data_IF_856155337756
#
_entry.id   IF_856155337756
#
_cell.length_a   1.000
_cell.length_b   1.000
_cell.length_c   1.000
_cell.angle_alpha   90.00
_cell.angle_beta   90.00
_cell.angle_gamma   90.00
#
_symmetry.space_group_name_H-M   'P 1'
#
loop_
_entity.id
_entity.type
_entity.pdbx_description
1 polymer ?
#
# COMPACT_ATOMS: atom_id res chain seq x y z
N UNK A 1 22.99 10.07 -0.74
CA UNK A 1 22.62 11.57 -1.00
C UNK A 1 22.12 11.64 0.50
N UNK A 2 22.35 12.92 1.36
CA UNK A 2 21.97 13.26 2.59
C UNK A 2 20.19 13.85 2.78
N UNK A 3 19.34 13.23 3.68
CA UNK A 3 18.31 13.87 4.26
C UNK A 3 18.30 14.77 5.39
N UNK A 4 17.69 15.59 5.54
CA UNK A 4 17.80 16.35 6.97
C UNK A 4 16.93 15.32 7.80
N UNK A 5 18.34 15.19 9.09
CA UNK A 5 17.38 14.61 10.27
C UNK A 5 16.82 15.49 11.44
N UNK A 6 15.08 15.55 11.70
CA UNK A 6 14.60 16.42 12.52
C UNK A 6 14.36 15.98 13.68
N UNK A 7 14.41 16.69 14.42
CA UNK A 7 13.70 16.24 16.13
C UNK A 7 11.93 16.74 15.95
N UNK A 8 11.52 15.97 17.64
CA UNK A 8 9.67 15.96 17.57
C UNK A 8 9.68 17.01 17.86
N UNK A 9 10.51 18.20 18.01
CA UNK A 9 9.52 19.37 17.88
C UNK A 9 10.41 20.62 16.39
N UNK A 10 10.46 19.63 15.12
CA UNK A 10 10.81 20.18 13.96
C UNK A 10 12.48 20.91 13.98
N UNK A 11 12.91 20.74 14.94
CA UNK A 11 14.57 21.28 14.89
C UNK A 11 15.65 20.40 13.73
N UNK A 12 16.32 20.62 13.37
CA UNK A 12 17.56 19.80 12.31
C UNK A 12 18.30 19.89 13.71
N UNK A 13 18.76 18.58 13.36
CA UNK A 13 19.45 17.73 14.07
C UNK A 13 20.92 17.49 13.58
N UNK A 14 20.50 17.30 12.43
CA UNK A 14 21.87 16.83 11.56
C UNK A 14 21.42 16.39 10.15
N UNK A 15 22.15 15.68 9.07
CA UNK A 15 22.05 14.91 8.31
C UNK A 15 22.14 13.39 8.03
N UNK A 16 21.01 12.20 8.02
CA UNK A 16 21.24 11.06 8.09
C UNK A 16 21.33 11.15 6.30
N UNK A 17 21.98 9.82 6.43
CA UNK A 17 22.47 9.23 5.11
C UNK A 17 21.99 8.36 4.26
N UNK A 18 21.22 8.40 3.21
CA UNK A 18 20.67 7.15 2.58
C UNK A 18 21.26 6.10 1.70
N UNK A 19 20.46 4.86 1.91
CA UNK A 19 21.29 4.24 0.60
C UNK A 19 21.33 4.64 -0.52
N UNK A 20 22.51 4.28 -1.33
CA UNK A 20 23.00 4.76 -2.61
C UNK A 20 21.87 3.86 -3.51
N UNK A 21 21.46 2.91 -3.08
CA UNK A 21 20.82 2.12 -4.07
C UNK A 21 19.43 2.54 -4.53
N UNK A 22 18.90 3.02 -3.40
CA UNK A 22 17.99 3.61 -3.45
C UNK A 22 17.72 5.28 -3.98
N UNK A 23 18.78 5.94 -3.51
CA UNK A 23 18.69 6.90 -4.61
C UNK A 23 19.23 7.00 -6.18
N UNK A 24 19.78 5.71 -6.73
CA UNK A 24 20.20 5.33 -8.03
C UNK A 24 18.97 4.88 -8.62
N UNK A 25 18.03 4.46 -7.73
CA UNK A 25 17.04 3.65 -8.41
C UNK A 25 16.55 4.21 -9.63
N UNK A 26 16.75 3.79 -11.20
CA UNK A 26 15.54 4.06 -11.98
C UNK A 26 13.96 4.38 -11.79
N UNK A 27 13.73 5.75 -12.41
CA UNK A 27 12.07 5.94 -11.67
C UNK A 27 11.43 5.52 -12.83
N UNK A 28 10.26 4.53 -12.63
CA UNK A 28 9.62 3.29 -13.69
C UNK A 28 8.14 3.49 -12.86
N UNK A 29 7.53 4.60 -14.08
CA UNK A 29 6.39 4.90 -13.33
C UNK A 29 5.22 4.38 -14.21
N UNK A 30 5.07 3.11 -15.07
CA UNK A 30 4.44 2.58 -15.35
C UNK A 30 4.17 1.46 -14.60
N UNK A 31 5.53 0.82 -14.02
CA UNK A 31 5.80 -0.06 -12.92
C UNK A 31 4.82 0.08 -11.36
N UNK A 32 5.13 1.73 -11.31
CA UNK A 32 4.32 2.24 -9.93
C UNK A 32 2.94 2.00 -10.09
N UNK A 33 2.26 2.49 -11.26
CA UNK A 33 0.89 2.68 -11.51
C UNK A 33 0.23 1.46 -11.57
N UNK A 34 0.89 0.23 -12.33
CA UNK A 34 0.86 -1.35 -12.50
C UNK A 34 0.03 -1.53 -10.78
N UNK A 35 1.39 -1.15 -9.70
CA UNK A 35 1.69 -1.92 -8.49
C UNK A 35 0.20 -0.81 -7.81
N UNK A 36 -0.11 0.40 -7.73
CA UNK A 36 -1.64 0.79 -7.36
C UNK A 36 -2.65 0.32 -8.09
N UNK A 37 -2.79 -0.10 -9.31
CA UNK A 37 -3.81 0.15 -9.89
C UNK A 37 -3.93 -1.81 -9.36
N UNK A 38 -2.95 -2.54 -9.14
CA UNK A 38 -3.04 -4.06 -8.54
C UNK A 38 -3.28 -3.93 -7.02
N UNK A 39 -3.10 -2.93 -6.22
CA UNK A 39 -3.22 -2.80 -4.98
C UNK A 39 -4.38 -2.31 -4.50
N UNK A 40 -5.58 -1.27 -5.32
CA UNK A 40 -6.85 -0.78 -5.59
C UNK A 40 -7.61 -2.16 -5.70
N UNK A 41 -7.69 -2.86 -6.81
CA UNK A 41 -8.16 -3.95 -7.32
C UNK A 41 -8.22 -5.07 -6.46
N UNK A 42 -7.21 -5.19 -5.49
CA UNK A 42 -7.15 -6.47 -4.15
C UNK A 42 -7.84 -5.95 -3.36
N UNK A 43 -8.35 -4.50 -3.05
CA UNK A 43 -9.30 -4.12 -1.79
C UNK A 43 -10.26 -4.25 -2.24
N UNK A 44 -11.16 -4.39 -3.12
CA UNK A 44 -12.67 -4.64 -3.73
C UNK A 44 -12.93 -6.03 -3.25
N UNK A 45 -14.32 -6.09 -2.85
CA UNK A 45 -14.45 -7.08 -2.17
C UNK A 45 -15.82 -7.83 -3.54
N UNK A 46 -15.98 -7.02 -4.16
CA UNK A 46 -16.93 -7.94 -5.21
C UNK A 46 -18.12 -8.48 -4.87
N UNK A 47 -18.65 -8.30 -3.84
CA UNK A 47 -19.94 -9.09 -3.40
C UNK A 47 -21.00 -8.56 -4.45
N UNK A 48 -20.94 -7.55 -4.83
CA UNK A 48 -22.27 -7.17 -5.73
C UNK A 48 -22.89 -7.90 -6.57
N UNK A 49 -24.34 -8.11 -6.44
CA UNK A 49 -25.13 -8.89 -7.23
C UNK A 49 -26.16 -8.33 -7.44
N UNK A 50 -27.07 -8.95 -8.75
CA UNK A 50 -28.22 -9.07 -9.29
C UNK A 50 -29.07 -10.18 -9.00
N UNK A 51 -30.32 -10.53 -9.46
CA UNK A 51 -30.73 -11.09 -9.55
C UNK A 51 -31.34 -11.46 -11.31
N UNK A 52 -30.97 -13.07 -12.02
CA UNK A 52 -31.09 -13.42 -12.75
C UNK A 52 -33.05 -13.74 -12.83
N UNK A 53 -33.44 -13.96 -14.13
CA UNK A 53 -34.58 -14.62 -14.32
C UNK A 53 -35.09 -15.92 -13.35
N UNK A 54 -33.74 -16.42 -13.12
CA UNK A 54 -34.21 -17.67 -12.39
C UNK A 54 -34.37 -17.80 -10.51
N UNK A 55 -33.47 -16.33 -9.91
CA UNK A 55 -33.69 -16.28 -8.75
C UNK A 55 -34.55 -15.01 -8.23
N UNK A 56 -35.74 -14.56 -9.42
CA UNK A 56 -36.80 -13.66 -8.99
C UNK A 56 -37.71 -14.43 -8.55
N UNK A 57 -37.88 -13.98 -7.53
CA UNK A 57 -39.46 -15.11 -7.14
C UNK A 57 -40.70 -14.35 -7.56
N UNK A 58 -41.33 -15.46 -8.00
CA UNK A 58 -42.53 -15.63 -8.93
C UNK A 58 -42.22 -16.53 -10.07
N UNK A 59 -43.55 -16.55 -11.18
CA UNK A 59 -43.18 -16.78 -12.00
C UNK A 59 -43.71 -18.13 -12.30
N UNK A 60 -43.07 -19.59 -13.03
CA UNK A 60 -43.67 -20.74 -12.94
C UNK A 60 -44.86 -21.52 -13.85
N UNK A 61 -45.70 -20.30 -14.21
CA UNK A 61 -47.17 -20.56 -14.69
C UNK A 61 -46.98 -19.11 -15.96
N UNK A 62 -47.42 -20.01 -17.31
CA UNK A 62 -47.58 -19.36 -18.36
C UNK A 62 -48.56 -17.88 -17.69
N UNK A 63 -48.62 -16.54 -18.05
CA UNK A 63 -49.34 -15.70 -17.61
C UNK A 63 -50.80 -16.01 -18.59
N UNK A 64 -50.62 -15.73 -19.70
CA UNK A 64 -51.71 -15.97 -20.68
C UNK A 64 -51.58 -16.80 -21.19
N UNK A 65 -52.36 -17.31 -22.56
CA UNK A 65 -52.56 -17.97 -23.77
C UNK A 65 -51.87 -17.54 -24.85
N UNK A 66 -50.90 -19.04 -25.87
CA UNK A 66 -49.97 -18.88 -26.43
C UNK A 66 -50.58 -17.83 -27.47
N UNK A 67 -51.98 -17.91 -27.85
CA UNK A 67 -53.04 -17.13 -29.50
C UNK A 67 -53.78 -16.27 -28.73
N UNK A 68 -54.78 -15.57 -29.04
CA UNK A 68 -55.93 -15.05 -28.92
C UNK A 68 -56.08 -14.05 -27.72
N UNK A 69 -54.98 -13.54 -27.54
CA UNK A 69 -55.51 -12.59 -26.00
C UNK A 69 -54.81 -11.00 -26.57
N UNK A 70 -54.33 -11.02 -27.96
CA UNK A 70 -54.05 -9.76 -28.62
C UNK A 70 -52.26 -8.99 -28.26
N UNK A 71 -51.62 -9.47 -27.25
CA UNK A 71 -50.79 -8.84 -26.93
C UNK A 71 -49.64 -10.06 -27.18
N UNK A 72 -48.64 -9.02 -26.80
CA UNK A 72 -47.30 -10.28 -27.42
C UNK A 72 -47.22 -11.32 -25.88
N UNK A 73 -46.43 -12.72 -26.71
CA UNK A 73 -46.20 -13.91 -25.82
C UNK A 73 -45.50 -13.26 -25.16
N UNK A 74 -46.09 -14.34 -24.18
CA UNK A 74 -44.88 -14.22 -22.36
C UNK A 74 -44.84 -15.46 -22.00
N UNK A 75 -43.22 -16.29 -21.81
CA UNK A 75 -43.80 -16.92 -21.53
C UNK A 75 -43.40 -17.40 -19.60
N UNK A 76 -42.96 -16.17 -19.11
CA UNK A 76 -42.85 -16.20 -17.58
C UNK A 76 -43.08 -14.66 -16.87
N UNK A 77 -43.58 -14.09 -16.46
CA UNK A 77 -43.79 -12.80 -15.38
C UNK A 77 -42.35 -12.50 -15.04
N UNK A 78 -41.29 -13.38 -15.20
CA UNK A 78 -39.91 -12.79 -14.16
C UNK A 78 -38.92 -12.25 -15.67
N UNK A 79 -39.39 -12.08 -16.96
CA UNK A 79 -38.48 -12.22 -18.08
C UNK A 79 -37.93 -10.83 -18.46
N UNK A 80 -37.14 -10.26 -18.22
CA UNK A 80 -36.47 -9.06 -18.33
C UNK A 80 -37.14 -7.90 -18.64
N UNK A 81 -37.99 -8.15 -19.58
CA UNK A 81 -38.90 -7.21 -20.61
C UNK A 81 -39.62 -7.23 -19.36
N UNK A 82 -40.27 -7.42 -18.54
CA UNK A 82 -41.57 -7.29 -17.20
C UNK A 82 -40.75 -6.58 -16.50
N UNK A 83 -41.71 -5.38 -16.01
CA UNK A 83 -41.43 -4.62 -14.62
C UNK A 83 -41.25 -5.54 -13.65
N UNK A 84 -40.02 -5.10 -12.18
CA UNK A 84 -39.82 -6.32 -11.68
C UNK A 84 -39.47 -7.70 -11.97
N UNK A 85 -38.93 -8.30 -13.23
CA UNK A 85 -38.34 -9.26 -13.96
C UNK A 85 -37.01 -9.11 -13.53
N UNK A 86 -36.13 -10.58 -13.93
CA UNK A 86 -34.67 -10.26 -13.81
C UNK A 86 -33.66 -9.48 -14.69
N UNK A 87 -32.71 -9.40 -14.50
CA UNK A 87 -31.56 -8.56 -14.76
C UNK A 87 -30.74 -9.46 -16.25
N UNK A 88 -30.26 -9.32 -16.73
CA UNK A 88 -29.67 -10.18 -18.05
C UNK A 88 -28.37 -10.29 -17.80
N UNK A 89 -27.55 -9.21 -18.14
CA UNK A 89 -26.12 -8.97 -17.83
C UNK A 89 -25.81 -8.16 -16.83
N UNK A 90 -26.66 -8.13 -15.65
CA UNK A 90 -26.11 -7.34 -14.77
C UNK A 90 -24.60 -8.47 -13.51
N UNK A 91 -24.64 -7.59 -12.61
CA UNK A 91 -23.28 -7.68 -12.11
C UNK A 91 -22.99 -8.72 -10.73
N UNK A 92 -22.65 -10.11 -11.12
CA UNK A 92 -22.06 -11.05 -10.48
C UNK A 92 -21.23 -11.27 -9.14
N UNK A 93 -20.94 -11.74 -7.90
CA UNK A 93 -19.95 -11.69 -7.40
C UNK A 93 -18.77 -12.34 -8.30
N UNK A 94 -18.07 -11.49 -8.13
CA UNK A 94 -16.74 -11.91 -8.64
C UNK A 94 -15.17 -11.57 -7.53
N UNK A 95 -14.07 -12.37 -8.24
CA UNK A 95 -13.12 -11.72 -7.54
C UNK A 95 -11.86 -10.89 -8.65
N UNK A 96 -11.77 -9.84 -7.85
CA UNK A 96 -10.85 -8.73 -8.43
C UNK A 96 -9.22 -8.86 -8.27
N UNK A 97 -8.94 -9.92 -7.51
CA UNK A 97 -7.30 -10.04 -7.24
C UNK A 97 -6.43 -9.91 -8.86
N UNK A 98 -5.91 -9.49 -8.15
CA UNK A 98 -4.44 -9.24 -8.89
C UNK A 98 -3.15 -9.78 -8.23
N UNK A 99 -2.19 -10.72 -9.09
CA UNK A 99 -0.91 -10.56 -8.38
C UNK A 99 -0.32 -10.13 -9.43
N UNK A 100 1.25 -9.43 -8.58
CA UNK A 100 2.14 -9.15 -9.39
C UNK A 100 3.55 -9.76 -8.21
N UNK A 101 4.72 -9.74 -8.95
CA UNK A 101 5.65 -10.51 -8.99
C UNK A 101 6.45 -10.25 -7.84
N UNK A 102 6.79 -10.47 -6.70
CA UNK A 102 8.08 -9.80 -5.33
C UNK A 102 8.47 -9.07 -6.43
N UNK A 103 9.55 -9.39 -7.14
CA UNK A 103 10.56 -8.16 -7.83
C UNK A 103 9.88 -7.01 -7.86
N UNK A 104 8.68 -7.09 -8.76
CA UNK A 104 7.90 -6.24 -9.23
C UNK A 104 7.52 -5.26 -7.90
N UNK A 105 7.35 -5.69 -7.31
CA UNK A 105 6.32 -5.23 -5.89
C UNK A 105 7.49 -4.25 -5.18
N UNK A 106 9.29 -4.57 -5.23
CA UNK A 106 9.96 -4.22 -4.23
C UNK A 106 10.59 -2.77 -5.45
N UNK A 107 10.19 -3.30 -6.64
CA UNK A 107 11.02 -2.18 -7.34
C UNK A 107 10.21 -1.15 -7.71
N UNK A 108 8.79 -1.20 -7.84
CA UNK A 108 7.65 -0.28 -7.52
C UNK A 108 7.82 0.64 -6.34
N UNK A 109 8.04 -0.21 -5.01
CA UNK A 109 8.63 0.58 -3.81
C UNK A 109 10.07 1.50 -4.10
N UNK A 110 10.49 1.38 -4.86
CA UNK A 110 12.28 1.84 -4.62
C UNK A 110 12.06 2.64 -6.20
N UNK A 111 11.09 2.45 -7.16
CA UNK A 111 10.62 3.99 -7.60
C UNK A 111 10.15 5.06 -7.18
N UNK A 112 8.96 4.66 -6.02
CA UNK A 112 8.27 5.85 -5.46
C UNK A 112 8.86 6.59 -4.27
N UNK A 113 10.09 5.84 -3.73
CA UNK A 113 11.36 5.81 -3.00
C UNK A 113 12.46 6.89 -3.57
N UNK A 114 12.59 6.60 -4.84
CA UNK A 114 13.67 7.18 -5.53
C UNK A 114 12.74 9.13 -5.77
N UNK A 115 11.64 8.91 -6.37
CA UNK A 115 10.85 10.26 -6.81
C UNK A 115 10.96 10.35 -5.26
N UNK A 116 10.56 10.79 -4.29
CA UNK A 116 9.98 11.08 -3.41
C UNK A 116 11.31 11.55 -2.97
N UNK A 117 12.79 11.19 -2.99
CA UNK A 117 13.96 11.92 -2.75
C UNK A 117 14.35 13.08 -3.42
N UNK A 118 14.37 12.40 -5.13
CA UNK A 118 14.16 13.90 -6.43
C UNK A 118 13.59 15.09 -5.94
N UNK A 119 12.31 15.03 -5.21
CA UNK A 119 11.64 16.09 -4.89
C UNK A 119 11.64 16.73 -3.46
N UNK A 120 12.62 15.86 -2.79
CA UNK A 120 12.91 16.40 -1.83
C UNK A 120 11.43 16.32 -0.47
N UNK A 121 10.61 15.46 -0.64
CA UNK A 121 9.64 15.09 0.21
C UNK A 121 9.89 14.17 0.72
N UNK A 122 11.12 13.51 1.17
CA UNK A 122 11.36 12.88 2.23
C UNK A 122 12.13 13.82 4.05
N UNK A 123 11.83 13.12 4.99
CA UNK A 123 11.84 14.16 6.12
C UNK A 123 12.07 12.50 6.88
N UNK A 124 13.23 12.67 7.35
CA UNK A 124 13.75 11.73 8.50
C UNK A 124 13.86 12.12 10.28
N UNK A 125 12.89 11.54 10.56
CA UNK A 125 12.80 11.87 11.96
C UNK A 125 13.57 11.06 13.15
N UNK A 126 14.23 11.57 14.60
CA UNK A 126 14.37 11.01 15.22
C UNK A 126 13.69 9.84 15.49
N UNK A 127 14.38 8.59 16.16
CA UNK A 127 13.95 7.66 16.57
C UNK A 127 13.39 8.06 17.94
N UNK A 128 11.77 7.44 17.85
CA UNK A 128 10.73 7.63 19.44
C UNK A 128 11.77 6.76 20.52
N UNK A 129 11.83 7.34 21.14
CA UNK A 129 12.21 6.95 22.71
C UNK A 129 10.61 6.77 23.52
N UNK A 130 11.16 6.09 24.80
CA UNK A 130 9.61 6.34 26.14
C UNK A 130 9.47 7.91 26.26
N UNK A 131 10.35 8.47 26.03
CA UNK A 131 10.28 10.05 26.90
C UNK A 131 9.59 10.80 25.50
N UNK A 132 9.80 10.34 24.23
CA UNK A 132 9.52 10.93 23.53
C UNK A 132 8.38 10.78 21.87
N UNK A 133 7.76 9.66 22.73
CA UNK A 133 6.49 9.27 22.23
C UNK A 133 5.39 10.48 21.84
N UNK A 134 4.63 10.40 21.10
CA UNK A 134 3.33 11.49 20.68
C UNK A 134 2.10 10.63 21.80
N UNK A 135 2.41 11.04 22.76
CA UNK A 135 1.13 10.72 23.90
C UNK A 135 -0.11 11.47 23.17
N UNK A 136 0.18 12.61 22.99
CA UNK A 136 -1.14 13.44 22.32
C UNK A 136 -1.20 13.81 20.94
N UNK A 137 -2.31 13.94 20.53
CA UNK A 137 -2.78 14.45 18.77
C UNK A 137 -2.19 15.92 18.70
N UNK A 138 -1.94 16.66 19.87
CA UNK A 138 -1.65 18.33 20.24
C UNK A 138 -0.25 17.97 19.51
N UNK A 139 0.62 16.96 20.08
CA UNK A 139 2.25 16.85 19.85
C UNK A 139 2.39 16.42 18.82
N UNK A 140 1.66 15.53 17.96
CA UNK A 140 1.90 14.98 16.71
C UNK A 140 1.69 16.55 16.01
N UNK A 141 0.48 17.67 16.21
CA UNK A 141 -0.23 18.09 15.13
C UNK A 141 0.90 18.77 15.53
N UNK A 142 1.35 19.63 16.26
CA UNK A 142 2.79 20.41 16.65
C UNK A 142 3.69 20.35 15.78
N UNK A 143 3.91 18.78 15.76
CA UNK A 143 5.22 18.60 14.87
C UNK A 143 5.15 18.75 13.34
N UNK A 144 3.84 18.84 13.01
CA UNK A 144 3.18 18.30 11.39
C UNK A 144 3.22 20.43 11.00
N UNK A 145 2.70 21.10 11.79
CA UNK A 145 2.58 22.01 11.55
C UNK A 145 4.08 22.84 11.57
N UNK A 146 5.22 22.39 12.71
CA UNK A 146 6.68 22.78 12.75
C UNK A 146 7.06 22.67 11.18
N UNK A 147 7.09 21.38 10.66
CA UNK A 147 7.21 20.76 9.73
C UNK A 147 6.60 21.60 8.06
N UNK A 148 5.74 22.29 8.29
CA UNK A 148 4.85 23.24 6.98
C UNK A 148 4.12 22.02 6.01
N UNK A 149 4.27 20.75 6.70
CA UNK A 149 3.33 19.71 6.38
C UNK A 149 1.94 19.63 6.06
N UNK A 150 1.32 20.60 5.27
CA UNK A 150 -0.26 20.89 5.45
C UNK A 150 -0.81 20.09 4.11
N UNK A 151 -0.24 19.11 3.36
CA UNK A 151 -0.64 18.27 2.87
C UNK A 151 -0.71 17.03 2.95
N UNK A 152 -1.51 15.98 2.55
CA UNK A 152 -1.56 14.77 3.02
C UNK A 152 -0.36 13.69 3.20
N UNK A 153 0.00 13.32 4.21
CA UNK A 153 1.50 12.56 4.69
C UNK A 153 1.41 11.52 4.98
N UNK A 154 2.77 10.38 4.47
CA UNK A 154 2.79 9.38 5.32
C UNK A 154 3.76 9.32 6.68
N UNK A 155 3.22 9.05 7.43
CA UNK A 155 4.06 8.87 8.83
C UNK A 155 4.48 7.56 8.76
N UNK A 156 5.53 7.56 8.80
CA UNK A 156 6.11 5.68 8.50
C UNK A 156 7.13 5.67 10.26
N UNK A 157 6.49 4.57 11.02
CA UNK A 157 7.24 4.19 12.23
C UNK A 157 7.93 3.09 12.15
N UNK A 158 8.88 2.66 13.58
CA UNK A 158 9.17 1.69 13.33
C UNK A 158 8.46 0.84 14.50
N UNK A 159 8.22 -0.69 14.21
CA UNK A 159 7.03 -1.48 14.83
C UNK A 159 5.61 -0.97 15.26
N UNK A 160 4.59 -1.75 15.90
CA UNK A 160 3.61 -1.61 16.22
C UNK A 160 3.73 -0.57 17.45
N UNK A 161 4.08 0.84 17.78
CA UNK A 161 4.01 1.65 18.93
C UNK A 161 2.45 2.59 19.11
N UNK A 162 1.70 1.29 19.11
CA UNK A 162 0.10 1.66 19.57
C UNK A 162 -0.17 3.17 19.70
N UNK A 163 0.37 3.20 21.28
CA UNK A 163 0.09 4.95 21.26
C UNK A 163 0.60 6.08 20.07
N UNK A 164 1.64 6.54 19.60
CA UNK A 164 1.86 7.21 18.61
C UNK A 164 0.78 6.82 17.08
N UNK A 165 0.25 5.61 17.00
CA UNK A 165 -0.62 5.45 16.05
C UNK A 165 -2.29 5.95 16.59
N UNK A 166 -2.40 5.57 18.10
CA UNK A 166 -3.23 6.64 18.27
C UNK A 166 -3.60 7.71 18.20
N UNK A 167 -2.18 8.60 18.63
CA UNK A 167 -2.42 10.00 18.54
C UNK A 167 -2.18 10.45 17.13
N UNK A 168 -2.19 10.21 16.29
CA UNK A 168 -2.01 10.43 14.84
C UNK A 168 -3.35 10.14 13.96
N UNK A 169 -3.84 8.33 13.80
CA UNK A 169 -5.09 8.22 13.72
C UNK A 169 -6.32 9.22 13.06
N UNK A 170 -6.52 10.28 14.00
CA UNK A 170 -7.47 11.18 13.96
C UNK A 170 -7.34 12.76 13.41
N UNK A 171 -5.91 12.59 12.90
CA UNK A 171 -5.52 13.56 11.88
C UNK A 171 -5.54 13.40 10.60
N UNK A 172 -6.19 14.42 10.16
CA UNK A 172 -7.33 14.16 8.74
C UNK A 172 -6.23 13.85 7.58
N UNK A 173 -5.55 14.66 7.88
CA UNK A 173 -4.39 14.39 6.57
C UNK A 173 -2.70 13.63 6.50
N UNK A 174 -2.88 13.00 7.55
CA UNK A 174 -1.77 11.71 7.79
C UNK A 174 -2.34 10.57 7.97
N UNK A 175 -1.91 9.74 7.16
CA UNK A 175 -1.81 7.86 6.95
C UNK A 175 -0.37 7.58 7.80
N UNK A 176 -0.45 6.91 9.09
CA UNK A 176 0.29 6.29 9.82
C UNK A 176 0.76 4.90 9.31
N UNK A 177 2.03 4.47 8.95
CA UNK A 177 2.40 2.33 9.02
C UNK A 177 3.31 2.02 9.27
N UNK A 178 2.98 1.13 10.01
CA UNK A 178 4.35 0.30 10.42
C UNK A 178 5.74 0.09 9.09
N UNK A 179 6.86 0.53 9.02
CA UNK A 179 7.99 0.22 8.02
C UNK A 179 7.83 -1.39 7.12
N UNK A 180 7.06 -2.30 8.01
CA UNK A 180 6.66 -3.19 7.59
C UNK A 180 4.94 -3.69 6.37
N UNK A 181 4.87 -3.01 6.99
CA UNK A 181 3.70 -2.53 5.98
C UNK A 181 3.44 -1.19 4.71
N UNK A 182 4.14 -0.93 4.93
CA UNK A 182 4.88 -0.02 3.71
C UNK A 182 4.71 -0.03 2.41
N UNK A 183 4.02 0.28 1.19
CA UNK A 183 3.59 0.01 -0.01
C UNK A 183 3.73 0.77 -0.96
N UNK A 184 3.88 0.56 -2.12
CA UNK A 184 4.23 1.81 -3.36
C UNK A 184 3.34 2.77 -3.85
N UNK A 185 1.57 2.21 -2.89
CA UNK A 185 0.58 3.02 -3.37
C UNK A 185 0.67 3.88 -2.49
N UNK A 186 0.66 3.85 -1.03
CA UNK A 186 0.82 4.28 0.28
C UNK A 186 1.74 5.70 0.27
N UNK A 187 3.37 5.45 -0.44
CA UNK A 187 4.08 6.16 -0.64
C UNK A 187 3.62 7.21 -2.05
N UNK A 188 3.28 6.22 -2.74
CA UNK A 188 2.72 7.58 -3.93
C UNK A 188 1.66 8.38 -3.72
N UNK A 189 0.57 8.30 -2.95
CA UNK A 189 -0.50 8.73 -2.03
C UNK A 189 -0.44 10.12 -1.60
N UNK A 190 0.73 9.99 -0.75
CA UNK A 190 1.40 10.95 -0.18
C UNK A 190 1.81 12.15 -0.96
N UNK A 191 1.91 13.26 -0.39
CA UNK A 191 2.61 14.43 -0.99
C UNK A 191 4.32 14.10 -0.10
N UNK A 192 4.14 14.36 1.12
CA UNK A 192 5.06 14.09 2.35
C UNK A 192 5.39 12.99 2.64
N UNK A 193 6.59 12.18 2.92
CA UNK A 193 6.77 10.91 3.27
C UNK A 193 7.81 11.49 4.79
N UNK A 194 7.40 10.89 5.82
CA UNK A 194 8.24 10.96 7.62
C UNK A 194 8.23 9.61 8.11
N UNK A 195 9.44 9.75 8.03
CA UNK A 195 10.14 8.15 8.44
C UNK A 195 11.09 8.18 9.46
N UNK A 196 11.00 7.15 10.45
CA UNK A 196 11.46 7.03 11.50
C UNK A 196 12.86 6.40 11.21
N UNK A 197 14.55 7.11 11.67
CA UNK A 197 15.69 6.82 11.48
C UNK A 197 15.84 4.94 11.58
N UNK A 198 15.46 4.22 12.26
CA UNK A 198 14.91 3.20 12.50
C UNK A 198 14.06 2.20 11.84
N UNK A 199 12.89 3.01 11.19
CA UNK A 199 11.98 2.91 9.97
C UNK A 199 12.78 2.74 8.30
N UNK A 200 13.60 3.53 8.50
CA UNK A 200 14.48 3.14 6.87
C UNK A 200 15.27 2.22 7.62
N UNK A 201 16.14 2.33 8.08
CA UNK A 201 16.75 0.82 8.67
C UNK A 201 16.00 -0.93 8.07
N UNK A 202 14.83 -0.54 9.14
CA UNK A 202 13.89 -1.88 8.61
C UNK A 202 13.30 -2.19 7.34
N UNK A 203 13.08 -1.36 6.95
CA UNK A 203 12.67 -0.90 5.49
C UNK A 203 13.81 -1.67 4.71
N UNK A 204 14.69 -1.20 4.73
CA UNK A 204 15.83 -1.21 3.60
C UNK A 204 16.23 -3.04 4.03
N UNK A 205 15.93 -3.17 5.29
CA UNK A 205 16.38 -4.87 5.64
C UNK A 205 15.28 -5.67 5.11
N UNK A 206 14.01 -5.41 5.82
CA UNK A 206 13.07 -6.26 5.90
C UNK A 206 12.52 -6.53 4.11
N UNK A 207 12.13 -5.12 4.24
CA UNK A 207 10.97 -4.93 2.66
C UNK A 207 11.66 -4.96 1.30
N UNK A 208 13.09 -3.98 1.35
CA UNK A 208 13.97 -3.70 0.29
C UNK A 208 15.10 -5.00 0.26
N UNK A 209 15.60 -5.89 0.76
CA UNK A 209 16.47 -6.54 0.65
C UNK A 209 17.90 -6.36 0.83
N UNK A 210 18.01 -5.21 0.60
CA UNK A 210 19.48 -4.46 0.13
C UNK A 210 20.19 -4.50 1.19
N UNK A 211 21.59 -5.13 0.77
CA UNK A 211 22.68 -4.96 1.96
C UNK A 211 23.01 -3.70 2.91
N UNK A 212 22.91 -3.84 3.37
CA UNK A 212 23.65 -3.14 4.52
C UNK A 212 25.14 -2.48 4.91
N UNK A 213 25.94 -2.41 4.46
CA UNK A 213 27.35 -2.04 4.50
C UNK A 213 28.05 -2.90 6.15
N UNK A 214 27.45 -2.72 6.48
CA UNK A 214 27.59 -3.90 8.42
C UNK A 214 28.28 -5.13 8.12
N UNK A 215 27.65 -5.72 7.14
CA UNK A 215 27.78 -7.37 6.74
C UNK A 215 28.44 -7.95 5.88
N UNK A 216 29.11 -6.94 5.37
CA UNK A 216 30.77 -7.23 4.32
C UNK A 216 31.77 -7.56 5.26
N UNK A 217 32.11 -7.90 6.32
CA UNK A 217 33.12 -7.74 6.74
C UNK A 217 33.40 -9.70 7.58
N UNK A 218 31.85 -10.01 7.62
CA UNK A 218 31.89 -11.91 8.34
C UNK A 218 31.56 -12.91 6.81
N UNK A 219 31.75 -12.94 6.14
CA UNK A 219 31.49 -14.15 5.10
C UNK A 219 32.93 -15.13 5.45
N UNK A 220 33.37 -15.93 6.21
CA UNK A 220 34.11 -17.22 6.00
C UNK A 220 34.71 -17.46 4.66
N UNK A 221 36.20 -17.41 4.47
CA UNK A 221 36.70 -18.12 3.16
C UNK A 221 36.45 -19.82 3.22
N UNK A 222 35.36 -20.27 2.20
CA UNK A 222 35.78 -21.68 2.67
C UNK A 222 36.88 -21.92 1.94
N UNK A 223 37.87 -23.08 3.28
CA UNK A 223 38.77 -23.10 2.72
C UNK A 223 38.79 -24.43 2.04
N UNK A 224 39.04 -24.33 0.70
CA UNK A 224 39.35 -25.63 -0.75
C UNK A 224 40.24 -26.47 0.22
N UNK A 225 39.93 -27.49 1.08
CA UNK A 225 40.90 -28.76 1.71
C UNK A 225 41.01 -29.88 0.30
N UNK A 226 42.49 -29.32 -0.29
CA UNK A 226 43.01 -30.34 -1.66
C UNK A 226 42.92 -31.61 -0.73
N UNK A 227 42.38 -32.74 -1.29
CA UNK A 227 42.72 -33.98 -0.83
C UNK A 227 44.01 -34.41 -1.43
N UNK A 228 45.25 -34.62 -1.80
CA UNK A 228 46.06 -34.93 -2.33
C UNK A 228 45.96 -36.29 -1.34
N UNK A 229 45.83 -37.40 -2.10
CA UNK A 229 46.63 -38.64 -2.33
C UNK A 229 47.35 -39.73 -1.13
N UNK A 230 47.43 -40.55 -0.73
CA UNK A 230 48.08 -41.59 -1.04
C UNK A 230 47.39 -43.32 -0.99
N UNK A 231 48.03 -43.92 -2.22
CA UNK A 231 47.37 -45.27 -2.31
C UNK A 231 46.98 -46.09 -2.33
#
# INVERSE_FOLDING_TARGET
>A
MKVKLIDHKGSVIGDHNINKEIVNHPINEQLVHQSIVTFQANQRQGTHKTKSRSEVRGGGRKPFSQKGTGRARAGTTRSPIWRGGGIVFGPQPRSYRKNLNKKMKTGALLSTLAFKLSEKKLIVLQDFNDTNKFSKTKDAKNLLDSLNVAKHSLLVLDGADNQSIRSTNNIDNITTLSSDLINASAVARSEYMIITKKGITNLIQNRLKLETKKEVKSKPEKTTKNKEETK
#
